data_IF_724055391906
#
_entry.id   IF_724055391906
#
_cell.length_a   1.000
_cell.length_b   1.000
_cell.length_c   1.000
_cell.angle_alpha   90.00
_cell.angle_beta   90.00
_cell.angle_gamma   90.00
#
_symmetry.space_group_name_H-M   'P 1'
#
loop_
_entity.id
_entity.type
_entity.pdbx_description
1 polymer ?
#
# COMPACT_ATOMS: atom_id res chain seq x y z
N UNK A 1 -25.69 3.80 40.79
CA UNK A 1 -25.85 3.49 39.68
C UNK A 1 -26.51 4.06 38.54
N UNK A 2 -25.80 5.30 37.95
CA UNK A 2 -25.77 5.77 36.87
C UNK A 2 -25.11 6.46 36.13
N UNK A 3 -23.86 5.82 35.20
CA UNK A 3 -22.98 5.85 34.87
C UNK A 3 -22.54 5.31 33.89
N UNK A 4 -22.93 3.86 33.39
CA UNK A 4 -22.43 2.97 32.55
C UNK A 4 -23.18 2.63 31.27
N UNK A 5 -24.60 3.27 30.92
CA UNK A 5 -25.07 3.22 29.97
C UNK A 5 -24.78 3.40 28.80
N UNK A 6 -24.27 5.19 28.86
CA UNK A 6 -23.79 6.15 28.16
C UNK A 6 -23.16 5.74 26.85
N UNK A 7 -21.86 4.89 27.48
CA UNK A 7 -20.58 4.68 26.63
C UNK A 7 -21.02 3.24 26.17
N UNK A 8 -21.46 2.33 25.79
CA UNK A 8 -22.13 0.94 25.06
C UNK A 8 -22.97 1.43 24.23
N UNK A 9 -23.87 2.66 24.30
CA UNK A 9 -24.42 3.10 23.26
C UNK A 9 -23.95 3.87 21.59
N UNK A 10 -23.19 4.66 22.40
CA UNK A 10 -21.56 5.48 21.29
C UNK A 10 -21.31 4.45 20.84
N UNK A 11 -20.71 3.16 21.00
CA UNK A 11 -19.68 2.28 20.35
C UNK A 11 -20.53 1.38 19.41
N UNK A 12 -22.09 1.28 19.77
CA UNK A 12 -23.12 0.48 18.58
C UNK A 12 -23.32 1.50 17.87
N UNK A 13 -23.51 2.61 17.86
CA UNK A 13 -23.91 3.54 16.79
C UNK A 13 -22.39 3.71 15.78
N UNK A 14 -21.35 3.66 16.17
CA UNK A 14 -19.98 3.69 15.67
C UNK A 14 -19.67 2.32 13.89
N UNK A 15 -19.89 1.08 14.97
CA UNK A 15 -19.81 -0.21 14.56
C UNK A 15 -21.06 -0.04 13.27
N UNK A 16 -22.21 0.48 13.46
CA UNK A 16 -23.30 0.16 12.25
C UNK A 16 -23.10 1.55 11.53
N UNK A 17 -22.63 2.49 11.79
CA UNK A 17 -21.84 3.35 10.65
C UNK A 17 -21.21 2.99 10.19
N UNK A 18 -19.91 2.51 10.50
CA UNK A 18 -18.81 2.00 9.54
C UNK A 18 -19.49 0.88 8.86
N UNK A 19 -20.32 -0.07 9.27
CA UNK A 19 -20.73 -0.77 8.15
C UNK A 19 -21.72 -0.91 7.40
N UNK A 20 -22.10 0.54 7.82
CA UNK A 20 -23.55 1.23 6.51
C UNK A 20 -22.40 1.93 5.24
N UNK A 21 -21.16 2.44 6.10
CA UNK A 21 -20.45 3.48 4.69
C UNK A 21 -19.62 1.98 3.52
N UNK A 22 -19.52 0.93 4.32
CA UNK A 22 -19.07 -0.16 3.94
C UNK A 22 -19.20 -0.43 2.64
N UNK A 23 -21.08 -0.91 3.18
CA UNK A 23 -22.49 -1.71 2.15
C UNK A 23 -22.06 -0.93 0.54
N UNK A 24 -22.70 0.90 1.23
CA UNK A 24 -22.25 1.95 -0.06
C UNK A 24 -20.99 1.77 -0.69
N UNK A 25 -19.99 1.43 -0.03
CA UNK A 25 -18.91 1.58 -0.87
C UNK A 25 -18.80 0.46 -2.07
N UNK A 26 -19.39 -0.29 -1.20
CA UNK A 26 -19.49 -2.29 -2.17
C UNK A 26 -20.61 -1.93 -3.26
N UNK A 27 -21.49 -1.13 -3.12
CA UNK A 27 -22.84 -1.02 -3.86
C UNK A 27 -21.99 0.07 -5.17
N UNK A 28 -21.25 1.03 -4.93
CA UNK A 28 -21.25 1.99 -6.24
C UNK A 28 -19.58 1.40 -6.72
N UNK A 29 -18.54 1.06 -5.76
CA UNK A 29 -17.69 -0.15 -6.65
C UNK A 29 -18.51 -1.06 -7.52
N UNK A 30 -19.51 -2.05 -7.27
CA UNK A 30 -19.72 -2.89 -8.18
C UNK A 30 -20.21 -2.25 -9.47
N UNK A 31 -21.48 -0.79 -8.86
CA UNK A 31 -21.93 0.02 -10.50
C UNK A 31 -20.40 0.18 -11.40
N UNK A 32 -19.73 0.75 -10.74
CA UNK A 32 -18.27 1.30 -11.15
C UNK A 32 -18.10 -0.38 -11.80
N UNK A 33 -17.20 -0.89 -11.46
CA UNK A 33 -17.11 -2.42 -12.05
C UNK A 33 -17.77 -2.96 -13.06
N UNK A 34 -19.34 -2.94 -13.69
CA UNK A 34 -20.23 -2.94 -14.15
C UNK A 34 -20.27 -1.71 -15.11
N UNK A 35 -20.14 -0.80 -14.93
CA UNK A 35 -19.82 -0.01 -15.81
C UNK A 35 -18.51 -0.13 -16.90
N UNK A 36 -17.37 -0.86 -16.18
CA UNK A 36 -16.85 -0.83 -17.22
C UNK A 36 -16.36 -1.65 -17.97
N UNK A 37 -15.82 -1.90 -19.55
CA UNK A 37 -15.82 -2.63 -20.34
C UNK A 37 -15.67 -3.88 -19.98
N UNK A 38 -15.62 -4.62 -20.44
CA UNK A 38 -15.73 -6.35 -20.48
C UNK A 38 -14.49 -6.42 -21.11
N UNK A 39 -14.13 -6.01 -22.54
CA UNK A 39 -13.24 -5.49 -23.34
C UNK A 39 -11.62 -5.26 -23.08
N UNK A 40 -11.67 -5.12 -21.88
CA UNK A 40 -10.15 -4.55 -21.68
C UNK A 40 -9.27 -5.43 -21.68
N UNK A 41 -8.37 -4.87 -22.35
CA UNK A 41 -7.00 -5.83 -22.68
C UNK A 41 -5.76 -5.73 -22.20
N UNK A 42 -5.39 -4.73 -21.82
CA UNK A 42 -4.32 -4.71 -20.72
C UNK A 42 -4.10 -3.58 -19.91
N UNK A 43 -3.54 -3.65 -18.10
CA UNK A 43 -3.21 -3.09 -17.28
C UNK A 43 -3.70 -1.67 -17.65
N UNK A 44 -2.87 -0.69 -18.70
CA UNK A 44 -2.62 0.24 -18.79
C UNK A 44 -3.99 1.00 -19.17
N UNK A 45 -5.38 0.66 -19.77
CA UNK A 45 -6.44 0.58 -19.94
C UNK A 45 -7.77 1.03 -18.69
N UNK A 46 -7.14 0.26 -17.77
CA UNK A 46 -7.25 -0.04 -16.65
C UNK A 46 -8.29 1.82 -15.75
N UNK A 47 -6.45 2.44 -15.78
CA UNK A 47 -7.31 4.04 -15.15
C UNK A 47 -7.93 4.76 -15.73
N UNK A 48 -7.96 4.95 -17.60
CA UNK A 48 -8.56 5.93 -18.01
C UNK A 48 -10.40 5.50 -18.08
N UNK A 49 -10.66 4.07 -17.84
CA UNK A 49 -11.64 3.42 -17.97
C UNK A 49 -12.47 3.55 -16.40
N UNK A 50 -11.64 3.12 -15.69
CA UNK A 50 -11.89 3.61 -14.32
C UNK A 50 -12.97 5.18 -13.97
N UNK A 51 -11.70 5.81 -14.51
CA UNK A 51 -12.06 7.39 -14.84
C UNK A 51 -13.20 7.74 -14.89
N UNK A 52 -13.65 6.91 -16.30
CA UNK A 52 -15.02 7.36 -16.92
C UNK A 52 -15.87 6.52 -16.27
N UNK A 53 -16.31 5.51 -15.94
CA UNK A 53 -17.10 5.04 -15.18
C UNK A 53 -17.20 5.69 -13.80
N UNK A 54 -16.32 6.20 -13.05
CA UNK A 54 -16.15 6.56 -11.69
C UNK A 54 -16.78 7.60 -11.64
N UNK A 55 -17.05 8.52 -12.63
CA UNK A 55 -17.20 10.00 -13.13
C UNK A 55 -18.62 10.00 -13.01
N UNK A 56 -19.19 9.15 -14.58
CA UNK A 56 -20.21 8.50 -14.77
C UNK A 56 -21.54 8.08 -13.28
N UNK A 57 -21.00 6.83 -12.79
CA UNK A 57 -21.50 6.58 -11.83
C UNK A 57 -21.52 7.58 -9.95
N UNK A 58 -20.80 7.93 -10.04
CA UNK A 58 -19.96 8.21 -8.75
C UNK A 58 -20.88 9.95 -9.12
N UNK A 59 -21.32 10.42 -9.88
CA UNK A 59 -22.06 11.67 -10.13
C UNK A 59 -23.83 11.33 -9.90
N UNK A 60 -23.77 10.09 -9.84
CA UNK A 60 -25.07 9.51 -9.59
C UNK A 60 -25.43 8.66 -8.44
N UNK A 61 -24.65 8.82 -7.53
CA UNK A 61 -24.65 8.16 -6.43
C UNK A 61 -25.63 8.22 -5.38
N UNK A 62 -26.64 9.40 -5.45
CA UNK A 62 -27.90 9.36 -4.96
C UNK A 62 -29.42 8.72 -5.49
N UNK A 63 -28.80 8.20 -6.56
CA UNK A 63 -29.53 7.31 -7.60
C UNK A 63 -29.02 6.15 -7.62
N UNK A 64 -28.32 5.60 -6.54
CA UNK A 64 -27.75 3.62 -6.31
C UNK A 64 -27.61 3.90 -4.91
N UNK A 65 -28.10 4.47 -4.29
CA UNK A 65 -27.98 3.98 -2.95
C UNK A 65 -29.85 4.00 -2.42
N UNK A 66 -30.37 3.72 -1.28
CA UNK A 66 -31.72 3.73 -0.92
C UNK A 66 -31.40 4.87 0.16
N UNK A 67 -32.91 5.42 0.59
CA UNK A 67 -33.46 6.33 1.56
C UNK A 67 -32.99 6.11 2.71
N UNK A 68 -32.07 5.17 3.10
CA UNK A 68 -31.74 5.01 4.44
C UNK A 68 -29.91 5.51 4.61
N UNK A 69 -29.68 4.77 2.94
CA UNK A 69 -27.97 5.07 2.28
C UNK A 69 -28.08 6.50 2.62
N UNK A 70 -28.99 7.13 1.91
CA UNK A 70 -28.83 8.78 1.38
C UNK A 70 -28.62 9.42 2.74
N UNK A 71 -29.26 9.02 4.06
CA UNK A 71 -29.29 10.02 4.94
C UNK A 71 -27.71 9.85 5.71
N UNK A 72 -27.20 8.53 5.66
CA UNK A 72 -25.71 8.27 5.40
C UNK A 72 -24.53 9.67 4.86
N UNK A 73 -25.36 9.06 3.84
CA UNK A 73 -24.21 9.70 2.80
C UNK A 73 -24.31 11.70 2.75
N UNK A 74 -25.20 11.90 3.70
CA UNK A 74 -25.29 13.42 3.41
C UNK A 74 -24.63 13.89 5.16
N UNK A 75 -24.18 13.00 5.78
CA UNK A 75 -23.46 13.30 7.40
C UNK A 75 -22.02 13.57 6.85
N UNK A 76 -21.11 14.41 7.26
CA UNK A 76 -20.09 15.07 7.33
C UNK A 76 -19.08 14.20 7.31
N UNK A 77 -18.36 13.86 6.54
CA UNK A 77 -17.18 13.03 6.24
C UNK A 77 -17.43 11.68 5.73
N UNK A 78 -18.68 11.48 5.45
CA UNK A 78 -19.51 9.99 4.71
C UNK A 78 -19.11 10.16 3.26
N UNK A 79 -19.16 10.88 2.49
CA UNK A 79 -18.62 10.93 1.27
C UNK A 79 -16.94 10.54 1.07
N UNK A 80 -16.49 11.15 2.18
CA UNK A 80 -14.75 10.96 1.60
C UNK A 80 -14.34 9.77 2.23
N UNK A 81 -14.88 8.96 2.95
CA UNK A 81 -14.94 7.55 3.29
C UNK A 81 -15.16 6.66 1.99
N UNK A 82 -16.12 7.01 1.81
CA UNK A 82 -16.86 6.26 0.20
C UNK A 82 -15.83 6.37 -1.00
N UNK A 83 -15.74 7.75 -1.05
CA UNK A 83 -14.71 7.65 -2.33
C UNK A 83 -13.33 7.08 -1.60
N UNK A 84 -12.44 6.79 -0.86
CA UNK A 84 -11.21 6.37 -0.17
C UNK A 84 -11.27 5.07 -0.49
N UNK A 85 -12.54 4.59 -0.08
CA UNK A 85 -12.73 3.22 -0.01
C UNK A 85 -12.90 2.26 -1.38
N UNK A 86 -13.57 3.36 -2.60
CA UNK A 86 -13.76 2.63 -3.62
C UNK A 86 -12.74 2.00 -4.32
N UNK A 87 -11.39 2.31 -4.36
CA UNK A 87 -10.45 1.54 -5.35
C UNK A 87 -9.72 0.41 -4.59
N UNK A 88 -9.78 0.48 -2.83
CA UNK A 88 -9.72 -0.94 -2.57
C UNK A 88 -10.25 -1.73 -2.93
N UNK A 89 -11.48 -1.78 -2.63
CA UNK A 89 -13.06 -2.67 -3.31
C UNK A 89 -13.13 -2.46 -4.50
N UNK A 90 -12.73 -2.11 -5.28
CA UNK A 90 -12.11 -2.51 -6.80
C UNK A 90 -11.50 -3.60 -7.55
N UNK A 91 -10.04 -3.06 -6.67
CA UNK A 91 -9.16 -4.24 -6.51
C UNK A 91 -9.48 -5.68 -6.08
N UNK A 92 -10.52 -5.81 -4.89
CA UNK A 92 -10.92 -6.74 -4.05
C UNK A 92 -12.05 -7.91 -5.10
N UNK A 93 -12.80 -7.08 -5.39
CA UNK A 93 -14.27 -7.95 -5.88
C UNK A 93 -14.55 -7.71 -7.40
N UNK A 94 -13.45 -6.63 -8.17
CA UNK A 94 -13.84 -6.43 -9.49
C UNK A 94 -13.09 -7.80 -10.29
N UNK A 95 -13.75 -8.35 -11.06
CA UNK A 95 -13.41 -9.66 -11.88
C UNK A 95 -12.51 -9.27 -12.78
N UNK A 96 -12.93 -7.80 -13.30
CA UNK A 96 -12.01 -7.59 -15.28
C UNK A 96 -11.07 -7.15 -14.74
N UNK A 97 -10.95 -5.88 -13.32
CA UNK A 97 -9.29 -5.95 -12.99
C UNK A 97 -8.88 -6.55 -12.41
N UNK A 98 -9.10 -8.06 -11.59
CA UNK A 98 -8.47 -8.87 -10.93
C UNK A 98 -7.79 -10.17 -12.26
N UNK A 99 -8.82 -9.92 -13.51
CA UNK A 99 -8.12 -11.07 -14.84
C UNK A 99 -7.28 -9.94 -15.21
N UNK A 100 -7.30 -8.56 -15.43
CA UNK A 100 -6.27 -8.06 -16.38
C UNK A 100 -5.05 -7.98 -15.23
N UNK A 101 -4.91 -7.62 -13.78
CA UNK A 101 -3.91 -7.55 -12.60
C UNK A 101 -3.21 -8.78 -13.01
N UNK A 102 -4.01 -10.67 -12.86
CA UNK A 102 -3.27 -11.56 -13.07
C UNK A 102 -2.72 -11.87 -14.26
N UNK A 103 -3.49 -11.46 -15.71
CA UNK A 103 -2.99 -11.87 -16.68
C UNK A 103 -1.39 -10.90 -17.24
N UNK A 104 -1.53 -9.96 -16.03
CA UNK A 104 -0.30 -9.25 -16.97
C UNK A 104 0.84 -9.30 -15.84
N UNK A 105 0.71 -9.86 -14.44
CA UNK A 105 1.38 -10.53 -13.34
C UNK A 105 2.00 -11.56 -14.42
N UNK A 106 0.86 -12.95 -14.59
CA UNK A 106 1.22 -13.89 -15.59
C UNK A 106 2.22 -13.86 -16.68
N UNK A 107 1.39 -12.81 -17.53
CA UNK A 107 2.12 -12.47 -19.05
C UNK A 107 3.88 -12.15 -18.98
N UNK A 108 3.87 -11.28 -17.63
CA UNK A 108 5.15 -10.89 -17.43
C UNK A 108 6.19 -11.72 -17.31
N UNK A 109 5.99 -13.00 -16.58
CA UNK A 109 6.90 -13.93 -16.95
C UNK A 109 7.88 -15.04 -17.77
N UNK A 110 7.28 -14.43 -19.11
CA UNK A 110 8.04 -15.08 -20.23
C UNK A 110 9.22 -14.01 -20.69
N UNK A 111 9.82 -13.33 -20.02
CA UNK A 111 11.34 -12.62 -19.86
C UNK A 111 12.17 -13.42 -19.98
N UNK A 112 13.44 -14.33 -20.75
CA UNK A 112 14.72 -14.60 -20.64
C UNK A 112 15.64 -13.70 -19.91
N UNK A 113 15.36 -14.36 -18.32
CA UNK A 113 16.86 -14.15 -17.84
C UNK A 113 17.23 -12.57 -17.49
N UNK A 114 16.19 -11.97 -16.78
CA UNK A 114 16.57 -10.98 -16.07
C UNK A 114 16.41 -11.20 -14.80
N UNK A 115 17.76 -11.28 -13.51
CA UNK A 115 17.56 -11.35 -12.27
C UNK A 115 16.34 -10.73 -11.16
N UNK A 116 15.54 -11.88 -11.26
CA UNK A 116 14.34 -10.78 -10.47
C UNK A 116 14.42 -10.34 -9.24
N UNK A 117 13.77 -8.64 -9.10
CA UNK A 117 14.05 -8.08 -7.92
C UNK A 117 15.30 -7.73 -7.37
N UNK A 118 16.47 -7.09 -8.53
CA UNK A 118 17.76 -7.03 -8.18
C UNK A 118 18.03 -6.05 -7.12
N UNK A 119 19.09 -5.83 -6.41
CA UNK A 119 19.64 -4.90 -5.37
C UNK A 119 20.86 -3.39 -6.34
N UNK A 120 20.72 -3.02 -5.94
CA UNK A 120 21.50 -1.57 -6.08
C UNK A 120 21.65 -0.35 -5.12
N UNK A 121 22.17 -1.21 -3.77
CA UNK A 121 22.37 -0.78 -2.44
C UNK A 121 22.90 -1.37 -1.41
N UNK A 122 24.01 -1.05 -1.20
CA UNK A 122 25.01 -1.84 -0.23
C UNK A 122 25.45 -0.75 1.02
N UNK A 123 25.97 -1.27 2.05
CA UNK A 123 27.27 -1.00 2.95
C UNK A 123 27.93 0.48 3.04
N UNK A 124 28.38 0.51 1.60
CA UNK A 124 29.04 1.57 0.93
C UNK A 124 28.31 2.72 0.64
N UNK A 125 27.25 3.01 0.53
CA UNK A 125 25.84 4.05 -0.28
C UNK A 125 25.55 4.44 0.74
N UNK A 126 25.52 4.26 2.11
CA UNK A 126 25.44 4.69 3.46
C UNK A 126 26.19 6.23 3.41
N UNK A 127 27.65 6.12 3.35
CA UNK A 127 28.80 7.21 3.01
C UNK A 127 27.99 8.33 2.22
N UNK A 128 27.14 8.49 1.65
CA UNK A 128 26.48 9.15 0.35
C UNK A 128 25.02 9.22 0.39
N UNK A 129 24.35 8.67 1.39
CA UNK A 129 22.93 8.21 1.52
C UNK A 129 22.37 9.83 1.36
N UNK A 130 23.03 10.73 2.14
CA UNK A 130 22.44 12.51 1.73
C UNK A 130 21.85 12.35 0.10
N UNK A 131 22.99 12.43 -0.74
CA UNK A 131 23.09 11.96 -2.33
C UNK A 131 21.77 11.58 -3.11
N UNK A 132 21.39 10.79 -2.71
CA UNK A 132 20.22 9.30 -3.25
C UNK A 132 18.99 9.89 -2.51
N UNK A 133 18.61 10.98 -1.18
CA UNK A 133 17.62 11.29 -1.21
C UNK A 133 16.39 11.22 -2.23
N UNK A 134 15.22 10.74 -2.15
CA UNK A 134 14.17 10.82 -3.25
C UNK A 134 14.85 9.16 -3.97
N UNK A 135 15.53 8.76 -4.08
CA UNK A 135 16.20 7.71 -4.64
C UNK A 135 15.44 6.57 -4.55
N UNK A 136 14.56 5.54 -5.39
CA UNK A 136 14.35 3.79 -5.08
C UNK A 136 15.95 3.08 -5.37
N UNK A 137 15.60 2.61 -4.11
CA UNK A 137 16.60 1.43 -3.42
C UNK A 137 16.40 -0.10 -3.25
N UNK A 138 17.29 -0.77 -3.49
CA UNK A 138 16.52 -2.70 -3.19
C UNK A 138 17.93 -2.98 -2.87
N UNK A 139 17.70 -3.88 -1.78
CA UNK A 139 18.58 -4.61 -1.15
C UNK A 139 18.36 -5.33 -0.06
N UNK A 140 19.23 -6.66 0.14
CA UNK A 140 18.44 -7.31 1.65
C UNK A 140 19.01 -7.08 2.49
N UNK A 141 18.53 -6.94 3.72
CA UNK A 141 18.57 -6.40 4.85
C UNK A 141 18.71 -7.97 6.38
N UNK A 142 19.38 -7.90 7.01
CA UNK A 142 18.99 -8.73 8.60
C UNK A 142 18.58 -7.75 9.36
N UNK A 143 17.53 -8.49 9.73
CA UNK A 143 16.63 -7.46 10.31
C UNK A 143 17.09 -7.58 12.42
N UNK A 144 17.65 -6.51 12.65
CA UNK A 144 18.28 -7.01 13.90
C UNK A 144 17.49 -5.90 14.88
N UNK A 145 16.41 -5.13 15.01
CA UNK A 145 15.84 -4.61 15.83
C UNK A 145 14.21 -4.29 15.37
N UNK A 146 12.95 -4.24 15.89
CA UNK A 146 12.04 -4.02 15.23
C UNK A 146 11.40 -3.35 16.62
N UNK A 147 10.04 -1.75 16.01
CA UNK A 147 9.44 -1.52 17.04
C UNK A 147 8.27 -0.86 16.02
N UNK A 148 7.15 -0.97 16.63
CA UNK A 148 5.94 -0.42 16.59
C UNK A 148 5.41 0.71 16.19
N UNK A 149 5.23 1.68 15.35
CA UNK A 149 5.61 2.89 15.21
C UNK A 149 3.85 3.11 14.91
N UNK A 150 3.01 3.96 14.50
CA UNK A 150 2.00 4.84 14.04
C UNK A 150 1.49 3.69 13.45
N UNK A 151 0.26 3.58 13.13
CA UNK A 151 -0.96 2.42 12.68
C UNK A 151 -0.08 0.72 12.68
N UNK A 152 0.27 0.87 13.96
CA UNK A 152 0.80 -0.63 13.95
C UNK A 152 2.09 -0.84 12.55
N UNK A 153 2.26 -0.21 12.09
CA UNK A 153 3.26 -0.57 11.01
C UNK A 153 5.12 -0.34 11.79
N UNK A 154 5.74 -1.44 11.03
CA UNK A 154 6.84 -1.59 12.01
C UNK A 154 7.96 -0.40 10.87
N UNK A 155 8.68 0.18 12.42
CA UNK A 155 9.82 0.66 12.31
C UNK A 155 11.09 0.03 12.81
N UNK A 156 11.93 -0.76 12.33
CA UNK A 156 13.10 -1.74 12.31
C UNK A 156 14.22 -1.53 11.68
N UNK A 157 15.37 -1.56 12.40
CA UNK A 157 17.02 -2.12 12.08
C UNK A 157 16.88 -3.10 11.14
N UNK A 158 17.77 -3.42 9.89
CA UNK A 158 18.50 -3.95 9.18
C UNK A 158 20.08 -3.85 9.34
N UNK A 159 20.62 -4.82 9.13
CA UNK A 159 22.11 -5.20 8.83
C UNK A 159 22.08 -5.08 7.43
N UNK A 160 22.94 -4.45 6.70
CA UNK A 160 23.35 -4.52 5.38
C UNK A 160 24.51 -5.74 5.42
N UNK A 161 24.70 -6.25 4.06
CA UNK A 161 25.72 -6.78 3.50
C UNK A 161 27.02 -5.89 3.50
N UNK A 162 28.47 -6.18 4.13
CA UNK A 162 28.94 -5.54 4.25
C UNK A 162 29.05 -4.99 6.36
N UNK A 163 27.98 -4.95 6.76
CA UNK A 163 27.98 -4.89 8.31
C UNK A 163 27.59 -3.42 8.94
N UNK A 164 27.22 -2.67 7.95
CA UNK A 164 26.28 -1.23 8.19
C UNK A 164 24.89 -1.53 8.49
N UNK A 165 24.25 -0.66 9.34
CA UNK A 165 23.22 -0.76 10.15
C UNK A 165 22.32 0.66 9.20
N UNK A 166 20.92 0.63 8.92
CA UNK A 166 20.09 1.58 8.56
C UNK A 166 18.72 1.10 9.17
N UNK A 167 18.00 2.38 8.99
CA UNK A 167 17.02 2.40 10.03
C UNK A 167 15.29 2.19 8.38
N UNK A 168 14.75 1.45 8.81
CA UNK A 168 13.44 1.21 7.75
C UNK A 168 11.93 1.14 8.42
N UNK A 169 11.23 2.91 7.95
CA UNK A 169 9.72 3.09 7.98
C UNK A 169 9.00 2.37 7.16
N UNK A 170 8.28 1.02 7.19
CA UNK A 170 7.50 0.25 6.34
C UNK A 170 6.07 1.27 6.32
N UNK A 171 5.92 1.17 5.03
CA UNK A 171 4.25 1.84 4.73
C UNK A 171 3.44 0.65 4.46
N UNK A 172 4.18 -0.62 4.33
CA UNK A 172 3.27 -1.73 4.77
C UNK A 172 3.30 -2.60 5.73
N UNK A 173 2.37 -3.42 6.40
CA UNK A 173 2.54 -4.40 7.65
C UNK A 173 2.22 -5.52 7.21
N UNK A 174 3.37 -6.08 6.94
CA UNK A 174 4.15 -7.85 5.93
C UNK A 174 4.03 -8.93 7.40
N UNK A 175 4.34 -8.04 8.50
CA UNK A 175 4.47 -8.83 9.37
C UNK A 175 5.52 -10.08 9.12
N UNK A 176 6.59 -9.98 7.80
CA UNK A 176 7.82 -10.72 7.95
C UNK A 176 9.13 -9.86 8.53
N UNK A 177 8.08 -8.72 9.17
CA UNK A 177 9.93 -8.11 10.02
C UNK A 177 9.88 -8.42 11.44
N UNK A 178 11.08 -9.79 11.37
CA UNK A 178 11.19 -10.36 12.58
C UNK A 178 12.33 -10.48 12.94
N UNK A 179 13.10 -9.92 14.21
CA UNK A 179 14.43 -10.09 14.12
C UNK A 179 15.31 -11.79 13.91
N UNK A 180 16.81 -11.62 13.41
CA UNK A 180 17.34 -12.41 12.81
C UNK A 180 16.59 -12.93 11.14
N UNK A 181 15.72 -12.38 10.82
CA UNK A 181 15.22 -12.73 9.30
C UNK A 181 15.97 -11.73 8.33
N UNK A 182 15.96 -12.22 7.21
CA UNK A 182 16.69 -11.95 5.87
C UNK A 182 14.98 -11.10 5.43
N UNK A 183 15.51 -10.47 4.71
CA UNK A 183 14.68 -9.80 4.13
C UNK A 183 15.11 -9.07 3.16
N UNK A 184 13.89 -8.74 1.65
CA UNK A 184 14.77 -8.20 0.42
C UNK A 184 13.76 -7.04 0.30
N UNK A 185 14.32 -5.55 0.09
CA UNK A 185 13.49 -4.70 0.63
C UNK A 185 13.25 -3.73 -0.80
N UNK A 186 12.08 -2.48 -1.20
CA UNK A 186 12.01 -1.79 -1.93
C UNK A 186 11.94 -0.50 -1.39
N UNK A 187 12.57 0.38 -1.24
CA UNK A 187 11.80 1.57 -0.84
C UNK A 187 12.55 2.86 -1.39
N UNK A 188 11.76 3.80 -0.59
CA UNK A 188 12.45 5.52 -1.29
C UNK A 188 13.96 5.42 0.09
N UNK A 189 15.19 6.26 -0.12
CA UNK A 189 15.51 6.88 0.33
C UNK A 189 15.08 8.17 0.95
N UNK A 190 14.62 8.44 2.51
CA UNK A 190 13.78 9.89 2.43
C UNK A 190 14.70 10.42 4.35
N UNK A 191 14.65 11.63 4.08
CA UNK A 191 14.99 12.68 5.51
C UNK A 191 14.04 11.54 6.37
N UNK A 192 15.08 11.44 8.02
CA UNK A 192 13.75 11.72 8.82
C UNK A 192 13.29 13.11 9.49
N UNK A 193 12.07 12.78 8.95
CA UNK A 193 11.31 14.55 9.01
C UNK A 193 11.10 14.40 11.04
N UNK A 194 9.89 15.11 10.97
CA UNK A 194 9.27 15.34 12.05
C UNK A 194 8.60 13.85 13.02
N UNK A 195 9.46 12.73 12.55
CA UNK A 195 8.90 11.27 12.93
C UNK A 195 9.34 11.10 14.77
N UNK A 196 8.21 10.93 15.54
CA UNK A 196 8.69 10.69 17.09
C UNK A 196 9.79 9.49 16.92
N UNK A 197 9.28 8.44 16.16
CA UNK A 197 9.68 7.29 16.62
C UNK A 197 11.22 6.58 16.02
N UNK A 198 10.95 7.50 14.72
CA UNK A 198 11.64 7.91 13.87
C UNK A 198 13.35 8.48 14.86
N UNK A 199 13.05 9.64 15.37
CA UNK A 199 13.90 10.79 16.41
C UNK A 199 14.32 10.05 17.68
N UNK A 200 13.31 8.75 18.26
CA UNK A 200 13.89 8.25 19.18
C UNK A 200 14.78 7.13 18.80
N UNK A 201 14.98 6.46 18.11
CA UNK A 201 15.55 5.28 17.41
C UNK A 201 16.85 5.39 16.51
N UNK A 202 16.35 6.59 15.66
CA UNK A 202 17.43 6.77 14.43
C UNK A 202 18.36 7.95 14.96
N UNK A 203 19.40 8.07 14.68
CA UNK A 203 20.46 8.92 15.19
C UNK A 203 20.98 9.17 14.18
N UNK A 204 20.57 8.62 12.76
CA UNK A 204 20.61 9.11 11.50
C UNK A 204 19.47 9.83 10.59
N UNK A 205 19.92 11.07 10.06
CA UNK A 205 19.18 12.01 9.11
C UNK A 205 17.98 11.43 8.42
N UNK A 206 18.73 9.98 8.13
CA UNK A 206 17.99 9.02 7.07
C UNK A 206 17.42 7.60 6.83
N UNK A 207 16.28 7.45 6.71
CA UNK A 207 15.62 6.22 6.86
C UNK A 207 15.51 5.84 5.51
N UNK A 208 15.07 4.29 5.24
CA UNK A 208 13.99 4.09 4.09
C UNK A 208 12.81 3.88 4.52
N UNK A 209 11.87 4.65 3.25
CA UNK A 209 10.62 4.24 3.43
C UNK A 209 10.30 2.91 2.29
N UNK A 210 9.99 1.71 3.03
CA UNK A 210 9.95 0.97 2.47
C UNK A 210 8.45 0.42 1.81
N UNK A 211 8.26 -0.13 0.82
CA UNK A 211 6.89 0.21 0.10
C UNK A 211 6.85 -1.60 -1.07
N UNK A 212 7.79 -2.13 -0.35
CA UNK A 212 7.82 -3.42 -0.62
C UNK A 212 8.58 -4.13 -0.01
N UNK A 213 8.06 -5.20 0.54
CA UNK A 213 8.64 -6.20 1.23
C UNK A 213 8.86 -7.83 0.88
N UNK A 214 9.92 -8.55 0.60
CA UNK A 214 9.59 -9.81 0.29
C UNK A 214 10.55 -10.44 1.69
N UNK A 215 9.77 -11.59 2.33
CA UNK A 215 10.39 -12.93 3.03
C UNK A 215 11.13 -13.42 2.26
N UNK A 216 12.97 -13.34 2.71
CA UNK A 216 13.78 -14.36 2.00
C UNK A 216 13.41 -15.68 2.08
N UNK A 217 12.89 -16.23 3.23
CA UNK A 217 12.34 -17.59 3.53
C UNK A 217 11.06 -18.32 2.57
N UNK A 218 9.98 -17.48 3.33
CA UNK A 218 8.86 -17.96 2.43
C UNK A 218 8.89 -17.18 1.12
N UNK A 219 9.46 -16.94 0.49
CA UNK A 219 9.43 -15.86 -0.67
C UNK A 219 7.90 -15.01 -1.01
N UNK A 220 6.96 -14.76 0.32
CA UNK A 220 6.04 -14.04 0.34
C UNK A 220 6.58 -12.68 0.41
N UNK A 221 5.96 -12.28 -0.76
CA UNK A 221 5.97 -10.83 -1.05
C UNK A 221 4.69 -9.77 -1.01
N UNK A 222 4.88 -8.82 0.44
CA UNK A 222 4.04 -7.39 0.75
C UNK A 222 4.30 -6.26 -0.08
N UNK A 223 3.04 -5.96 -0.77
CA UNK A 223 3.82 -4.30 -1.13
C UNK A 223 2.24 -3.41 -0.67
N UNK A 224 2.95 -1.88 -1.21
CA UNK A 224 2.06 -1.25 -0.70
C UNK A 224 1.26 -0.72 -1.83
N UNK A 225 -0.34 -0.95 -1.64
CA UNK A 225 -1.38 -0.26 -2.75
C UNK A 225 -1.01 0.84 -3.40
N UNK A 226 -1.00 0.82 -4.80
CA UNK A 226 -0.17 2.03 -5.49
C UNK A 226 0.93 1.63 -6.08
N UNK A 227 2.06 0.78 -5.19
CA UNK A 227 2.84 0.37 -6.10
C UNK A 227 3.13 -0.30 -7.43
N UNK A 228 2.12 -0.99 -7.50
CA UNK A 228 2.26 -2.22 -8.41
C UNK A 228 3.08 -2.23 -9.64
N UNK A 229 3.25 -0.85 -10.68
CA UNK A 229 4.02 -0.89 -11.32
C UNK A 229 5.54 -1.17 -10.75
N UNK A 230 5.50 -0.34 -9.71
CA UNK A 230 6.92 -0.20 -9.41
C UNK A 230 7.60 -1.47 -9.03
N UNK A 231 6.89 -2.12 -8.63
CA UNK A 231 6.96 -3.67 -7.83
C UNK A 231 7.24 -4.56 -9.23
N UNK A 232 6.36 -4.44 -10.07
CA UNK A 232 6.09 -5.12 -11.27
C UNK A 232 7.77 -4.81 -12.53
N UNK A 233 8.31 -3.75 -12.15
CA UNK A 233 9.31 -3.00 -13.21
C UNK A 233 10.49 -3.98 -12.29
N UNK A 234 10.60 -3.98 -10.78
CA UNK A 234 11.44 -4.78 -10.27
C UNK A 234 11.71 -6.22 -10.29
N UNK A 235 10.17 -6.92 -10.08
CA UNK A 235 10.10 -8.57 -10.41
C UNK A 235 10.94 -8.47 -11.58
N UNK A 236 10.65 -7.38 -12.78
CA UNK A 236 11.05 -8.08 -14.58
C UNK A 236 12.55 -7.67 -14.40
N UNK A 237 13.20 -7.61 -13.42
CA UNK A 237 14.74 -7.51 -13.11
C UNK A 237 15.50 -6.11 -13.10
N UNK A 238 14.31 -4.90 -13.28
CA UNK A 238 14.79 -3.45 -13.36
C UNK A 238 14.44 -2.72 -12.17
N UNK A 239 15.17 -1.74 -11.36
CA UNK A 239 15.38 -1.25 -10.29
C UNK A 239 14.11 0.09 -11.14
N UNK A 240 13.33 0.11 -10.10
CA UNK A 240 12.24 1.68 -10.87
C UNK A 240 12.80 3.12 -10.33
N UNK A 241 12.97 4.60 -11.08
CA UNK A 241 12.98 5.50 -10.90
C UNK A 241 11.57 5.79 -10.09
N UNK A 242 12.21 7.04 -9.29
CA UNK A 242 11.24 7.97 -8.43
C UNK A 242 10.67 8.90 -10.02
N UNK A 243 10.06 8.81 -9.66
CA UNK A 243 8.95 10.21 -10.94
C UNK A 243 9.47 11.37 -10.08
N UNK A 244 10.15 12.38 -10.84
CA UNK A 244 10.24 14.08 -10.45
C UNK A 244 9.17 14.39 -10.24
#
# INVERSE_FOLDING_TARGET
>A
MKKITTIILTLLSLTSFAQSIETITEKISDKICECMSDNLKNYSEIKPEFNRCYDKEFNFIFNIVDSAEHKILVQNGALDKVKNGIIPTLNERCEKIRKLIKADVENSTESETKNPCPTNFESKDLKKISKRNGEIVAFNGLVTKVYTAHNDKPYYQVKLEGGNTIWIASLVNSGYEKEGKIIRLLGYVSEVGNDEIAKQYNQTDYHILAFCVIDMDSKQMAMMPGSELQVKEWMNGTIPKAKK
#
